data_IF_246913376180
#
_entry.id   IF_246913376180
#
_cell.length_a   1.000
_cell.length_b   1.000
_cell.length_c   1.000
_cell.angle_alpha   90.00
_cell.angle_beta   90.00
_cell.angle_gamma   90.00
#
_symmetry.space_group_name_H-M   'P 1'
#
loop_
_entity.id
_entity.type
_entity.pdbx_description
1 polymer ?
#
# COMPACT_ATOMS: atom_id res chain seq x y z
N UNK A 1 -5.46 21.67 -0.02
CA UNK A 1 -6.22 21.01 0.57
C UNK A 1 -5.10 20.95 1.76
N UNK A 2 -4.98 20.57 3.02
CA UNK A 2 -4.28 19.96 3.95
C UNK A 2 -3.77 18.45 3.56
N UNK A 3 -2.71 18.01 3.26
CA UNK A 3 -2.42 16.60 2.98
C UNK A 3 -3.05 15.68 4.02
N UNK A 4 -3.04 14.40 3.65
CA UNK A 4 -3.70 13.58 4.62
C UNK A 4 -2.93 13.11 5.50
N UNK A 5 -1.11 13.78 5.58
CA UNK A 5 -0.50 13.65 6.69
C UNK A 5 -1.21 13.83 7.84
N UNK A 6 -2.00 14.31 8.43
CA UNK A 6 -2.76 14.87 9.83
C UNK A 6 -3.28 13.48 10.30
N UNK A 7 -3.60 12.48 9.23
CA UNK A 7 -4.54 11.05 10.11
C UNK A 7 -3.05 10.12 10.26
N UNK A 8 -2.43 9.85 8.58
CA UNK A 8 -1.52 8.93 9.02
C UNK A 8 -0.42 9.20 9.94
N UNK A 9 -0.32 10.40 10.10
CA UNK A 9 0.28 10.31 11.66
C UNK A 9 -0.20 10.24 12.93
N UNK A 10 -1.77 10.34 12.86
CA UNK A 10 -1.94 9.78 13.90
C UNK A 10 -1.84 8.15 13.80
N UNK A 11 -2.14 7.21 12.26
CA UNK A 11 -1.84 5.53 12.43
C UNK A 11 -0.18 5.40 12.97
N UNK A 12 0.54 6.24 12.83
CA UNK A 12 1.77 5.72 13.30
C UNK A 12 2.06 5.78 14.50
N UNK A 13 1.10 5.52 15.46
CA UNK A 13 1.43 4.83 16.69
C UNK A 13 0.31 4.00 17.24
N UNK A 14 -0.58 3.14 15.90
CA UNK A 14 -1.31 2.47 16.04
C UNK A 14 -1.46 1.30 15.40
N UNK A 15 -1.10 -0.07 15.12
CA UNK A 15 -0.98 -1.08 14.65
C UNK A 15 -2.67 -1.63 13.88
N UNK A 16 -3.05 -1.09 13.20
CA UNK A 16 -4.05 -1.79 12.42
C UNK A 16 -4.18 -3.14 11.83
N UNK A 17 -4.58 -4.42 13.04
CA UNK A 17 -4.46 -5.87 12.42
C UNK A 17 -5.67 -6.31 11.50
N UNK A 18 -5.38 -6.95 11.07
CA UNK A 18 -6.77 -7.76 10.12
C UNK A 18 -5.85 -9.19 10.04
N UNK A 19 -6.99 -9.92 9.76
CA UNK A 19 -6.65 -11.36 9.22
C UNK A 19 -6.04 -12.10 10.78
N UNK A 20 -5.87 -11.86 11.97
CA UNK A 20 -5.50 -11.87 12.87
C UNK A 20 -4.04 -11.88 13.38
N UNK A 21 -3.14 -12.19 11.80
CA UNK A 21 -1.65 -12.00 11.85
C UNK A 21 -1.07 -11.34 10.77
N UNK A 22 -1.97 -10.30 10.54
CA UNK A 22 -1.24 -8.78 9.63
C UNK A 22 -1.98 -7.65 10.44
N UNK A 23 -1.09 -7.13 10.08
CA UNK A 23 -1.20 -5.35 10.26
C UNK A 23 -0.95 -4.23 9.51
N UNK A 24 -1.35 -3.40 9.26
CA UNK A 24 -0.77 -2.15 7.99
C UNK A 24 -0.15 -1.19 9.29
N UNK A 25 0.77 -0.48 8.93
CA UNK A 25 1.49 1.06 9.14
C UNK A 25 1.42 1.87 8.26
N UNK A 26 1.73 2.89 8.42
CA UNK A 26 1.85 4.25 7.67
C UNK A 26 3.23 4.93 7.39
N UNK A 27 4.37 4.28 8.63
CA UNK A 27 5.62 4.06 8.59
C UNK A 27 6.42 3.17 8.37
N UNK A 28 7.49 3.48 7.68
CA UNK A 28 8.17 1.95 7.29
C UNK A 28 9.81 2.51 7.82
N UNK A 29 10.61 1.37 8.70
CA UNK A 29 11.30 2.09 9.04
C UNK A 29 12.74 1.76 8.01
N UNK A 30 14.17 2.15 8.04
CA UNK A 30 14.91 2.40 7.35
C UNK A 30 15.50 0.77 7.26
N UNK A 31 15.34 -0.02 7.95
CA UNK A 31 15.72 -1.19 8.38
C UNK A 31 15.08 -2.37 7.46
N UNK A 32 14.08 -1.69 6.70
CA UNK A 32 12.73 -2.68 5.72
C UNK A 32 13.32 -2.48 4.20
N UNK A 33 14.68 -1.83 3.98
CA UNK A 33 14.71 -1.31 2.38
C UNK A 33 14.66 -2.17 1.67
N UNK A 34 15.50 -3.26 2.07
CA UNK A 34 15.80 -4.29 1.24
C UNK A 34 14.60 -4.77 0.60
N UNK A 35 13.26 -5.39 2.13
CA UNK A 35 12.58 -6.05 1.60
C UNK A 35 11.19 -5.28 1.12
N UNK A 36 11.47 -4.16 1.37
CA UNK A 36 10.67 -2.87 0.52
C UNK A 36 10.82 -2.46 -1.05
N UNK A 37 12.59 -2.70 -1.62
CA UNK A 37 12.68 -2.94 -2.85
C UNK A 37 12.69 -4.46 -3.70
N UNK A 38 12.48 -5.61 -2.60
CA UNK A 38 11.82 -6.86 -3.31
C UNK A 38 10.63 -6.49 -3.57
N UNK A 39 9.79 -6.32 -2.92
CA UNK A 39 8.54 -5.86 -3.47
C UNK A 39 7.76 -4.86 -4.86
N UNK A 40 9.10 -4.11 -4.77
CA UNK A 40 8.76 -3.17 -5.90
C UNK A 40 9.61 -4.12 -7.37
N UNK A 41 11.00 -4.24 -7.02
CA UNK A 41 12.15 -4.41 -8.48
C UNK A 41 12.18 -6.06 -8.69
N UNK A 42 12.34 -7.01 -7.31
CA UNK A 42 12.69 -8.39 -6.90
C UNK A 42 11.61 -9.53 -7.30
N UNK A 43 10.56 -9.28 -7.60
CA UNK A 43 9.08 -10.49 -6.90
C UNK A 43 9.18 -11.05 -8.03
N UNK A 44 9.63 -12.60 -7.92
CA UNK A 44 10.12 -13.80 -8.94
C UNK A 44 9.19 -14.06 -9.61
N UNK A 45 7.81 -13.84 -9.33
CA UNK A 45 6.27 -14.40 -10.24
C UNK A 45 6.18 -13.21 -10.82
N UNK A 46 7.59 -12.33 -11.16
CA UNK A 46 7.25 -11.16 -12.32
C UNK A 46 6.66 -11.61 -13.64
N UNK A 47 6.37 -12.94 -14.08
CA UNK A 47 5.33 -12.98 -15.12
C UNK A 47 4.36 -13.12 -15.31
N UNK A 48 3.12 -12.87 -13.92
CA UNK A 48 1.82 -12.76 -13.69
C UNK A 48 1.47 -11.16 -13.71
N UNK A 49 2.40 -10.84 -12.43
CA UNK A 49 2.44 -8.88 -12.17
C UNK A 49 2.82 -8.07 -12.95
N UNK A 50 3.24 -8.92 -13.91
CA UNK A 50 4.13 -7.90 -14.72
C UNK A 50 2.94 -7.22 -15.50
N UNK A 51 1.93 -7.06 -15.85
CA UNK A 51 1.09 -6.30 -16.37
C UNK A 51 0.77 -5.44 -15.69
N UNK A 52 -0.48 -5.45 -14.61
CA UNK A 52 -0.17 -4.89 -13.79
C UNK A 52 0.71 -3.47 -13.38
N UNK A 53 1.88 -3.70 -12.62
CA UNK A 53 3.20 -3.14 -12.45
C UNK A 53 2.84 -2.58 -13.71
N UNK A 54 3.59 -2.90 -14.70
CA UNK A 54 3.95 -2.18 -16.07
C UNK A 54 2.99 -1.07 -16.21
N UNK A 55 1.60 -1.42 -16.27
CA UNK A 55 0.59 -0.42 -16.39
C UNK A 55 1.12 1.21 -15.43
N UNK A 56 1.00 0.54 -13.73
CA UNK A 56 0.95 1.30 -13.16
C UNK A 56 2.70 1.91 -13.41
N UNK A 57 3.55 1.45 -13.12
CA UNK A 57 4.82 2.32 -14.31
C UNK A 57 4.45 2.96 -14.92
N UNK A 58 4.02 2.55 -16.21
CA UNK A 58 3.71 3.03 -17.59
C UNK A 58 2.96 4.56 -17.10
N UNK A 59 2.22 4.62 -16.92
CA UNK A 59 1.18 6.04 -16.17
C UNK A 59 1.64 6.60 -14.90
N UNK A 60 2.47 6.11 -14.11
CA UNK A 60 2.74 7.02 -13.08
C UNK A 60 4.10 7.34 -12.76
N UNK A 61 5.43 6.17 -13.51
CA UNK A 61 6.17 6.47 -13.28
C UNK A 61 6.93 5.11 -12.11
N UNK A 62 7.90 4.74 -12.05
CA UNK A 62 8.47 3.54 -11.16
C UNK A 62 8.83 4.43 -9.64
N UNK A 63 8.05 3.79 -8.91
CA UNK A 63 8.05 4.66 -7.77
C UNK A 63 9.83 4.12 -6.71
N UNK A 64 10.13 5.51 -6.33
CA UNK A 64 11.44 5.47 -6.03
C UNK A 64 11.22 5.57 -4.46
N UNK A 65 12.08 4.93 -3.55
CA UNK A 65 12.26 4.98 -2.35
C UNK A 65 13.37 5.64 -1.68
N UNK A 66 12.59 7.02 -0.91
CA UNK A 66 13.26 8.03 -0.18
C UNK A 66 13.80 7.43 1.08
N UNK A 67 14.91 7.28 1.61
CA UNK A 67 15.19 7.73 2.96
C UNK A 67 15.19 9.21 3.78
N UNK A 68 14.17 9.39 4.53
CA UNK A 68 14.09 10.54 5.61
C UNK A 68 14.60 9.88 6.63
N UNK A 69 15.27 10.36 7.18
CA UNK A 69 15.87 10.10 8.65
C UNK A 69 16.43 8.20 8.56
N UNK A 70 15.20 7.67 9.61
CA UNK A 70 15.01 6.44 10.03
C UNK A 70 14.03 5.69 9.42
N UNK A 71 13.13 6.67 8.33
CA UNK A 71 11.81 6.23 7.73
C UNK A 71 12.10 6.53 6.30
N UNK A 72 11.39 5.29 5.59
CA UNK A 72 11.06 5.33 4.03
C UNK A 72 10.35 6.04 3.81
N UNK A 73 10.36 6.33 2.81
CA UNK A 73 8.92 7.05 1.97
C UNK A 73 9.25 7.02 0.31
N UNK A 74 8.20 6.86 -0.29
CA UNK A 74 8.09 6.43 -1.85
C UNK A 74 7.55 7.61 -1.87
N UNK A 75 7.90 8.11 -3.38
CA UNK A 75 8.00 9.01 -4.80
C UNK A 75 7.48 8.51 -5.81
N UNK A 76 6.16 8.81 -6.32
CA UNK A 76 6.08 8.90 -7.63
C UNK A 76 6.67 9.98 -8.49
N UNK A 77 6.68 9.71 -9.76
CA UNK A 77 7.54 10.82 -10.83
C UNK A 77 6.39 11.97 -11.49
N UNK A 78 5.26 11.23 -11.32
CA UNK A 78 4.01 12.05 -12.12
C UNK A 78 2.93 12.00 -11.15
N UNK A 79 2.82 11.70 -9.73
CA UNK A 79 2.46 12.11 -8.76
C UNK A 79 2.98 12.83 -7.65
N UNK A 80 2.84 13.97 -7.70
CA UNK A 80 2.77 14.63 -6.33
C UNK A 80 2.24 13.93 -4.98
N UNK A 81 2.88 13.99 -3.61
CA UNK A 81 2.63 13.44 -2.52
C UNK A 81 1.73 12.30 -2.39
N UNK A 82 2.64 11.29 -2.61
CA UNK A 82 1.92 9.83 -2.52
C UNK A 82 2.12 9.21 -1.15
N UNK A 83 1.08 8.46 -1.04
CA UNK A 83 1.70 8.07 0.37
C UNK A 83 1.55 6.45 0.43
N UNK A 84 1.86 5.27 1.43
CA UNK A 84 1.59 4.27 1.58
C UNK A 84 1.46 3.49 2.86
N UNK A 85 1.01 2.91 2.78
CA UNK A 85 0.48 1.51 3.59
C UNK A 85 1.58 0.41 3.48
N UNK A 86 2.10 0.27 4.56
CA UNK A 86 3.03 -1.00 4.72
C UNK A 86 2.25 -2.28 5.50
N UNK A 87 2.35 -3.48 4.91
CA UNK A 87 1.48 -4.79 5.48
C UNK A 87 2.65 -5.38 5.92
N UNK A 88 2.05 -5.75 6.93
CA UNK A 88 3.22 -6.80 8.16
C UNK A 88 2.60 -8.01 8.45
N UNK A 89 3.51 -8.91 8.29
CA UNK A 89 2.50 -10.51 9.33
C UNK A 89 3.46 -10.17 10.63
N UNK A 90 2.34 -10.06 11.54
CA UNK A 90 3.25 -9.42 13.03
C UNK A 90 3.61 -11.26 13.41
N UNK A 91 4.97 -11.12 14.44
CA UNK A 91 5.97 -12.16 14.98
C UNK A 91 7.31 -11.18 15.69
N UNK A 92 7.79 -12.39 16.33
CA UNK A 92 9.15 -11.51 16.97
C UNK A 92 10.01 -10.56 16.24
N UNK A 93 10.18 -10.81 14.41
CA UNK A 93 10.73 -9.99 13.58
C UNK A 93 9.51 -9.90 13.19
N UNK A 94 8.57 -8.68 12.55
CA UNK A 94 7.63 -8.81 11.58
C UNK A 94 7.95 -8.44 10.52
N UNK A 95 7.61 -9.24 9.35
CA UNK A 95 8.13 -9.35 7.79
C UNK A 95 7.16 -8.13 7.30
N UNK A 96 7.56 -7.70 6.50
CA UNK A 96 7.24 -6.90 5.18
C UNK A 96 6.26 -7.37 4.30
N UNK A 97 5.08 -7.82 4.20
CA UNK A 97 4.50 -8.43 3.25
C UNK A 97 3.63 -8.20 2.15
N UNK A 98 3.85 -6.57 2.24
CA UNK A 98 3.11 -5.70 1.05
C UNK A 98 3.28 -4.12 1.33
N UNK A 99 2.74 -3.60 0.03
CA UNK A 99 2.51 -2.04 0.19
C UNK A 99 1.35 -1.85 -0.71
N UNK A 100 0.68 -0.84 0.30
CA UNK A 100 -0.59 -0.17 -0.69
C UNK A 100 0.03 1.82 -1.08
N UNK A 101 0.24 1.73 -2.79
CA UNK A 101 0.35 3.25 -2.49
C UNK A 101 -1.28 3.98 -3.10
N UNK A 102 -0.96 5.08 -2.22
CA UNK A 102 -2.47 5.66 -3.05
C UNK A 102 -2.10 7.51 -2.58
N UNK A 103 -2.80 8.32 -3.28
CA UNK A 103 -2.89 9.51 -3.45
C UNK A 103 -4.89 9.70 -2.94
N UNK A 104 -4.47 11.06 -2.42
CA UNK A 104 -5.75 11.73 -2.24
C UNK A 104 -6.34 12.74 -3.56
N UNK A 105 -6.92 12.58 -3.93
CA UNK A 105 -7.36 13.71 -4.86
C UNK A 105 -9.40 14.31 -3.95
N UNK A 106 -9.26 15.36 -3.44
CA UNK A 106 -10.40 15.86 -2.92
C UNK A 106 -11.07 14.97 -1.88
N UNK A 107 -12.50 14.60 -2.08
CA UNK A 107 -13.17 13.35 -1.59
C UNK A 107 -12.16 11.43 -1.83
N UNK A 108 -11.48 11.64 -2.14
CA UNK A 108 -11.33 10.17 -2.96
C UNK A 108 -9.84 9.89 -2.74
N UNK A 109 -9.29 8.49 -2.29
CA UNK A 109 -8.83 8.18 -1.92
C UNK A 109 -8.17 6.94 -3.26
N UNK A 110 -7.48 7.52 -4.12
CA UNK A 110 -6.86 6.86 -5.37
C UNK A 110 -6.07 5.55 -4.75
N UNK A 111 -6.14 4.85 -5.06
CA UNK A 111 -5.21 3.41 -4.60
C UNK A 111 -4.29 3.34 -6.14
N UNK A 112 -3.06 3.59 -6.51
CA UNK A 112 -2.02 3.41 -7.48
C UNK A 112 -1.80 2.37 -7.69
N UNK A 113 -1.05 1.61 -6.59
CA UNK A 113 -0.23 0.34 -6.85
C UNK A 113 -0.33 -0.50 -5.51
N UNK A 114 -0.78 -1.50 -5.50
CA UNK A 114 -0.61 -2.55 -4.51
C UNK A 114 0.14 -3.76 -5.08
N UNK A 115 1.36 -3.99 -4.12
CA UNK A 115 2.33 -5.09 -4.22
C UNK A 115 1.97 -5.85 -2.76
N UNK A 116 2.22 -7.51 -3.46
CA UNK A 116 1.97 -8.36 -1.77
C UNK A 116 3.26 -9.35 -2.69
N UNK A 117 4.00 -9.22 -1.16
CA UNK A 117 5.18 -10.70 -1.52
C UNK A 117 4.12 -12.19 -1.70
N UNK A 118 4.01 -12.31 -2.78
CA UNK A 118 3.44 -13.90 -2.75
C UNK A 118 4.20 -14.96 -1.98
N UNK A 119 5.53 -14.98 -1.42
CA UNK A 119 6.00 -16.19 -0.66
C UNK A 119 5.19 -16.46 0.85
N UNK A 120 4.99 -14.56 1.45
CA UNK A 120 4.25 -15.05 2.03
C UNK A 120 2.78 -15.32 2.40
N UNK A 121 2.40 -15.33 1.00
CA UNK A 121 1.10 -15.60 0.79
C UNK A 121 1.02 -17.05 1.13
N UNK A 122 1.34 -17.75 1.77
CA UNK A 122 1.56 -20.12 1.67
C UNK A 122 0.87 -20.45 0.44
N UNK A 123 -0.52 -19.59 0.52
CA UNK A 123 -1.24 -20.37 -1.26
C UNK A 123 -1.64 -19.21 -1.78
N UNK A 124 -2.66 -19.61 -3.35
CA UNK A 124 -3.15 -18.78 -3.96
C UNK A 124 -4.63 -18.00 -3.15
N UNK A 125 -5.10 -18.96 -2.59
CA UNK A 125 -6.51 -18.95 -2.12
C UNK A 125 -6.03 -17.92 -0.50
N UNK A 126 -5.07 -17.76 -0.28
CA UNK A 126 -4.47 -16.78 1.37
C UNK A 126 -4.16 -15.80 0.72
N UNK A 127 -3.92 -15.44 -0.74
CA UNK A 127 -3.55 -14.05 -1.27
C UNK A 127 -4.57 -13.68 -1.59
N UNK A 128 -5.89 -14.28 -2.38
CA UNK A 128 -6.83 -13.68 -2.19
C UNK A 128 -7.35 -13.21 -1.00
N UNK A 129 -7.65 -14.01 -0.40
CA UNK A 129 -8.36 -13.33 1.31
C UNK A 129 -7.46 -12.48 1.83
N UNK A 130 -6.20 -12.07 1.50
CA UNK A 130 -4.95 -11.17 2.01
C UNK A 130 -5.59 -9.93 1.09
N UNK A 131 -5.87 -10.19 0.28
CA UNK A 131 -6.59 -9.05 -0.55
C UNK A 131 -7.47 -8.33 -0.28
N UNK A 132 -8.66 -9.05 -0.26
CA UNK A 132 -9.90 -8.89 0.15
C UNK A 132 -9.81 -8.57 1.82
N UNK A 133 -9.07 -8.57 2.77
CA UNK A 133 -8.56 -8.07 3.95
C UNK A 133 -8.24 -6.63 4.16
N UNK A 134 -7.47 -6.76 2.92
CA UNK A 134 -6.69 -5.08 2.30
C UNK A 134 -7.67 -4.16 1.96
N UNK A 135 -8.80 -4.74 0.97
CA UNK A 135 -9.69 -3.48 0.52
C UNK A 135 -10.36 -3.33 1.57
N UNK A 136 -10.34 -3.99 2.56
CA UNK A 136 -11.43 -3.94 4.09
C UNK A 136 -10.88 -3.05 4.71
N UNK A 137 -9.70 -2.88 5.24
CA UNK A 137 -9.12 -2.52 5.81
C UNK A 137 -8.94 -0.67 5.37
N UNK A 138 -8.75 -1.23 3.90
CA UNK A 138 -8.82 0.35 3.31
C UNK A 138 -9.58 0.79 3.22
N UNK A 139 -10.69 0.66 3.39
CA UNK A 139 -12.20 1.17 3.46
C UNK A 139 -12.46 1.68 4.90
N UNK A 140 -11.95 0.74 5.90
CA UNK A 140 -12.34 1.56 7.34
C UNK A 140 -11.08 2.22 7.50
N UNK A 141 -10.13 2.60 6.83
CA UNK A 141 -8.83 3.63 6.99
C UNK A 141 -9.50 4.79 6.37
N UNK A 142 -10.21 4.68 5.20
CA UNK A 142 -11.04 5.71 4.46
C UNK A 142 -12.33 6.12 5.24
N UNK A 143 -12.41 5.87 5.97
CA UNK A 143 -14.01 6.38 6.61
C UNK A 143 -14.01 6.88 7.45
N UNK A 144 -12.13 7.06 8.59
CA UNK A 144 -11.05 7.62 9.46
C UNK A 144 -11.00 8.78 9.01
N UNK A 145 -11.07 8.88 7.82
CA UNK A 145 -10.23 10.14 7.18
C UNK A 145 -11.30 11.45 6.90
N UNK A 146 -11.32 12.38 7.47
CA UNK A 146 -12.10 13.61 7.63
C UNK A 146 -11.91 14.19 5.96
N UNK A 147 -13.49 14.29 5.44
CA UNK A 147 -13.50 14.56 3.99
C UNK A 147 -13.06 13.86 3.00
N UNK A 148 -13.34 12.46 3.48
CA UNK A 148 -12.83 11.39 2.40
C UNK A 148 -14.27 10.14 2.13
N UNK A 149 -14.36 10.35 0.85
CA UNK A 149 -16.03 9.96 0.53
C UNK A 149 -16.09 8.58 0.24
N UNK A 150 -14.99 7.87 -0.96
CA UNK A 150 -14.50 7.28 -1.40
C UNK A 150 -13.25 6.17 -1.60
N UNK A 151 -12.82 4.99 -1.52
CA UNK A 151 -11.57 4.95 -2.28
C UNK A 151 -11.48 3.91 -3.94
N UNK A 152 -10.93 4.48 -4.12
CA UNK A 152 -11.19 3.95 -5.80
C UNK A 152 -9.43 3.11 -6.19
N UNK A 153 -9.92 1.88 -6.69
CA UNK A 153 -8.68 1.36 -7.16
C UNK A 153 -8.54 1.03 -8.45
N UNK A 154 -7.38 1.61 -9.82
CA UNK A 154 -7.57 1.53 -10.56
C UNK A 154 -6.45 0.10 -11.21
N UNK A 155 -7.10 -0.72 -11.24
CA UNK A 155 -6.54 -1.53 -12.58
C UNK A 155 -6.06 -2.07 -14.23
N UNK A 156 -5.28 -1.38 -14.61
CA UNK A 156 -5.45 -1.36 -15.65
C UNK A 156 -6.35 0.04 -16.91
N UNK A 157 -7.36 -0.77 -17.32
CA UNK A 157 -8.46 0.49 -17.98
C UNK A 157 -9.71 0.48 -17.31
N UNK A 158 -9.91 -0.30 -15.68
CA UNK A 158 -11.14 -0.58 -15.14
C UNK A 158 -10.50 0.26 -13.76
N UNK A 159 -11.50 0.85 -13.04
CA UNK A 159 -11.35 1.41 -11.75
C UNK A 159 -12.64 0.90 -11.13
N UNK A 160 -12.28 0.28 -9.99
CA UNK A 160 -14.01 0.29 -9.12
C UNK A 160 -14.11 1.31 -7.91
N UNK A 161 -15.18 1.60 -7.56
CA UNK A 161 -14.86 2.47 -6.28
C UNK A 161 -15.82 1.88 -5.17
N UNK A 162 -15.19 2.00 -4.18
CA UNK A 162 -16.06 1.52 -2.65
C UNK A 162 -16.41 2.94 -1.93
N UNK A 163 -17.64 3.06 -1.46
CA UNK A 163 -18.21 4.00 -1.04
C UNK A 163 -17.69 3.80 0.28
N UNK A 164 -17.49 5.15 1.28
CA UNK A 164 -16.47 4.35 2.85
C UNK A 164 -17.69 4.55 3.77
#
# INVERSE_FOLDING_TARGET
MPPVTGFLTRLTSMKHYFATQYYVSSRLEAGYQEELEELFYFNRNQSRIREALRDAVQRYGTPQIRRNGDHLSLELATIPHVQALYVFQDGPRPGLVGVVVFSRKDSLLRVIYIGLDPQHAYTPERQDYLLVELVRTLREIGRKIRGVEAVEFSTGRRSFRLTV
#
